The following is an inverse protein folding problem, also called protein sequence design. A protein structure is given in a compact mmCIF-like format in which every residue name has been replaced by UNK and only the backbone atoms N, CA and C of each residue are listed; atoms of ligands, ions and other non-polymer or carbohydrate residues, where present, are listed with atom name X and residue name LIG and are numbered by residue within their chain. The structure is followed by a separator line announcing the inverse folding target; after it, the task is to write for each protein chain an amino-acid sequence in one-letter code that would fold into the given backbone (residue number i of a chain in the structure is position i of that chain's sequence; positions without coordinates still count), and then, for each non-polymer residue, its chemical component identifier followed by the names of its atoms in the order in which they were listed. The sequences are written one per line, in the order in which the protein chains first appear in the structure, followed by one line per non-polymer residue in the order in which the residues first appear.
data_IF_321419704996
#
_entry.id   IF_321419704996
#
_cell.length_a   1.000
_cell.length_b   1.000
_cell.length_c   1.000
_cell.angle_alpha   90.00
_cell.angle_beta   90.00
_cell.angle_gamma   90.00
#
_symmetry.space_group_name_H-M   'P 1'
#
loop_
_entity.id
_entity.type
_entity.pdbx_description
1 polymer ?
#
# COMPACT_ATOMS: atom_id res chain seq x y z
N UNK A 1 -0.65 -14.88 -8.49
CA UNK A 1 0.41 -14.65 -7.95
C UNK A 1 0.71 -12.79 -7.36
N UNK A 2 0.91 -12.70 -6.33
CA UNK A 2 1.11 -10.99 -5.47
C UNK A 2 1.97 -10.91 -5.74
N UNK A 3 1.66 -9.24 -6.84
CA UNK A 3 2.80 -8.63 -7.50
C UNK A 3 3.22 -8.08 -6.03
N UNK A 4 4.18 -7.05 -6.80
CA UNK A 4 5.20 -6.17 -5.83
C UNK A 4 4.38 -5.53 -4.78
N UNK A 5 4.51 -5.43 -3.46
CA UNK A 5 3.90 -4.93 -2.25
C UNK A 5 5.18 -4.09 -1.65
N UNK A 6 3.91 -2.98 -0.58
CA UNK A 6 4.52 -2.09 0.14
C UNK A 6 3.75 -2.35 1.15
N UNK A 7 4.53 -1.99 2.55
CA UNK A 7 3.81 -2.03 3.76
C UNK A 7 4.14 -0.18 4.63
N UNK A 8 2.57 -0.08 5.00
CA UNK A 8 2.86 1.16 6.07
C UNK A 8 3.13 1.25 7.19
N UNK A 9 4.72 1.42 7.77
CA UNK A 9 5.61 0.68 8.80
C UNK A 9 4.72 0.75 10.29
N UNK A 10 3.63 1.89 10.10
CA UNK A 10 3.06 2.06 11.72
C UNK A 10 2.02 1.23 12.22
N UNK A 11 0.95 0.90 11.18
CA UNK A 11 0.12 0.21 10.79
C UNK A 11 -0.08 -1.01 10.22
N UNK A 12 0.73 -1.50 9.80
CA UNK A 12 1.26 -2.80 8.87
C UNK A 12 -0.08 -2.90 8.02
N UNK A 13 -0.13 -2.03 7.03
CA UNK A 13 -1.47 -2.05 6.24
C UNK A 13 -0.47 -2.18 4.82
N UNK A 14 -0.80 -3.45 4.26
CA UNK A 14 0.12 -3.98 3.16
C UNK A 14 -1.05 -3.44 1.56
N UNK A 15 -0.51 -2.75 0.29
CA UNK A 15 -0.84 -2.56 -0.78
C UNK A 15 -0.10 -2.84 -2.03
N UNK A 16 -0.71 -3.29 -2.69
CA UNK A 16 -0.05 -3.90 -4.26
C UNK A 16 0.49 -2.87 -4.66
N UNK A 17 1.42 -3.05 -5.25
CA UNK A 17 2.23 -1.80 -6.10
C UNK A 17 1.74 -1.71 -7.35
N UNK A 18 1.09 -2.28 -8.12
CA UNK A 18 0.74 -2.16 -9.44
C UNK A 18 -0.60 -1.76 -9.79
N UNK A 19 -1.68 -1.86 -8.48
CA UNK A 19 -3.06 -1.88 -8.99
C UNK A 19 -3.26 -0.28 -7.84
N UNK A 20 -2.28 -0.62 -6.56
CA UNK A 20 -2.58 0.38 -5.42
C UNK A 20 -3.83 -0.31 -3.96
N UNK A 21 -4.12 -1.51 -4.77
CA UNK A 21 -5.30 -2.11 -3.74
C UNK A 21 -4.71 -2.33 -2.73
N UNK A 22 -5.55 -2.69 -1.56
CA UNK A 22 -5.42 -3.22 -0.32
C UNK A 22 -5.23 -4.33 0.03
N UNK A 23 -3.63 -5.28 0.10
CA UNK A 23 -3.73 -6.45 0.29
C UNK A 23 -4.25 -7.09 1.29
N UNK A 24 -3.54 -6.37 2.97
CA UNK A 24 -4.02 -6.85 4.17
C UNK A 24 -4.24 -5.16 4.97
N UNK A 25 -5.75 -5.22 5.44
CA UNK A 25 -5.83 -3.74 6.16
C UNK A 25 -5.53 -4.12 7.32
N UNK A 26 -4.75 -3.07 7.79
CA UNK A 26 -4.43 -2.51 9.68
C UNK A 26 -3.97 -4.17 10.34
N UNK A 27 -3.28 -5.06 9.78
CA UNK A 27 -3.01 -6.43 10.59
C UNK A 27 -2.81 -6.26 12.27
N UNK A 28 -3.76 -6.70 12.55
CA UNK A 28 -3.11 -6.95 14.48
C UNK A 28 -2.03 -7.61 14.80
N UNK A 29 -0.78 -7.65 14.39
CA UNK A 29 0.19 -8.70 14.48
C UNK A 29 0.99 -8.44 16.02
N UNK A 30 1.01 -7.38 16.41
CA UNK A 30 1.64 -6.78 17.50
C UNK A 30 0.54 -6.10 18.70
N UNK A 31 0.97 -5.34 19.71
CA UNK A 31 -0.19 -4.73 20.67
C UNK A 31 -0.41 -3.26 20.18
N UNK A 32 0.78 -3.06 19.53
CA UNK A 32 0.40 -1.29 18.93
C UNK A 32 -1.00 -1.45 17.88
N UNK A 33 -0.28 -2.42 17.01
CA UNK A 33 -1.25 -2.81 15.37
C UNK A 33 -2.49 -3.07 15.73
N UNK A 34 -3.03 -3.88 17.08
CA UNK A 34 -3.97 -4.66 17.77
C UNK A 34 -4.62 -3.06 17.65
N UNK A 35 -4.15 -2.11 18.59
CA UNK A 35 -5.16 -0.74 19.20
C UNK A 35 -5.70 -0.27 17.59
N UNK A 36 -4.88 0.17 16.59
CA UNK A 36 -4.58 0.80 15.37
C UNK A 36 -5.73 0.23 14.72
N UNK A 37 -5.66 -1.25 14.54
CA UNK A 37 -6.77 -1.82 13.31
C UNK A 37 -8.01 -2.05 14.07
N UNK A 38 -8.20 -2.22 15.70
CA UNK A 38 -9.24 -1.66 16.71
C UNK A 38 -10.02 -0.45 16.40
N UNK A 39 -9.23 0.36 16.14
CA UNK A 39 -10.25 1.82 15.92
C UNK A 39 -10.10 2.16 14.88
N UNK A 40 -9.87 1.21 13.40
CA UNK A 40 -9.87 1.42 12.30
C UNK A 40 -10.94 -0.12 11.75
N UNK A 41 -11.66 -0.38 12.77
CA UNK A 41 -12.24 -1.57 12.29
C UNK A 41 -13.78 -1.55 11.01
N UNK A 42 -14.13 -0.12 11.20
CA UNK A 42 -15.22 0.21 10.94
C UNK A 42 -14.66 1.14 9.37
N UNK A 43 -13.78 1.40 9.22
CA UNK A 43 -13.33 2.33 8.00
C UNK A 43 -13.04 1.35 6.81
N UNK A 44 -13.68 1.90 5.93
CA UNK A 44 -13.76 0.93 4.59
C UNK A 44 -11.77 0.77 3.89
N UNK A 45 -11.40 0.04 3.57
CA UNK A 45 -10.13 0.24 2.93
C UNK A 45 -9.89 0.78 2.09
N UNK A 46 -9.11 1.89 1.18
CA UNK A 46 -9.16 2.77 0.55
C UNK A 46 -7.76 2.18 -0.70
N UNK A 47 -8.00 2.47 -1.65
CA UNK A 47 -6.94 1.52 -2.73
C UNK A 47 -6.06 2.85 -2.96
N UNK A 48 -4.37 3.25 -2.76
CA UNK A 48 -3.63 4.00 -3.08
C UNK A 48 -3.79 4.47 -4.48
N UNK A 49 -3.61 5.36 -4.78
CA UNK A 49 -3.19 6.08 -6.35
C UNK A 49 -2.15 5.88 -6.52
N UNK A 50 -1.80 4.70 -7.56
CA UNK A 50 -0.86 4.25 -8.46
C UNK A 50 -0.64 5.42 -9.63
N UNK A 51 0.88 5.94 -10.08
CA UNK A 51 1.41 6.49 -11.26
C UNK A 51 2.24 5.86 -12.13
N UNK A 52 1.57 5.82 -12.90
CA UNK A 52 1.97 4.96 -14.37
C UNK A 52 3.08 5.74 -14.77
N UNK A 53 4.65 5.00 -14.51
CA UNK A 53 6.02 5.59 -14.48
C UNK A 53 6.11 4.55 -16.08
N UNK A 54 7.59 5.47 -16.85
CA UNK A 54 8.34 5.05 -17.90
C UNK A 54 9.65 5.29 -17.70
N UNK A 55 10.54 4.31 -18.14
CA UNK A 55 11.75 4.71 -18.32
C UNK A 55 12.33 4.81 -19.75
N UNK A 56 12.66 6.02 -20.28
CA UNK A 56 13.35 6.20 -21.20
C UNK A 56 14.52 5.86 -21.27
N UNK A 57 15.27 5.57 -22.99
CA UNK A 57 16.79 4.86 -23.21
C UNK A 57 17.51 5.27 -22.71
N UNK A 58 17.35 7.08 -21.70
CA UNK A 58 18.61 7.44 -21.54
C UNK A 58 18.83 7.51 -20.00
N UNK A 59 17.55 6.35 -19.88
CA UNK A 59 17.87 5.98 -18.16
C UNK A 59 17.15 6.89 -16.84
N UNK A 60 16.25 7.70 -17.60
CA UNK A 60 15.36 9.03 -16.75
C UNK A 60 14.14 8.19 -16.35
N UNK A 61 13.84 8.19 -15.41
CA UNK A 61 12.07 7.91 -15.01
C UNK A 61 11.04 9.19 -14.93
N UNK A 62 10.04 8.52 -16.00
CA UNK A 62 9.35 9.74 -15.71
C UNK A 62 7.83 9.57 -14.94
N UNK A 63 6.57 9.95 -14.92
CA UNK A 63 5.86 10.24 -14.03
C UNK A 63 4.54 10.52 -15.05
N UNK A 64 3.35 9.82 -15.33
CA UNK A 64 2.64 10.26 -16.25
C UNK A 64 1.56 10.98 -15.56
N UNK A 65 1.25 12.49 -15.95
CA UNK A 65 0.58 13.37 -15.18
C UNK A 65 -0.73 13.16 -14.60
#
# INVERSE_FOLDING_TARGET
ENGPMIEVPFDGTKYDLTTGQVVEWCPKSNPLRFILGSLKSNVSPISLKVYETMLNDDGSIYIKP
#
